data_IF_366702711451
#
_entry.id   IF_366702711451
#
_cell.length_a   1.000
_cell.length_b   1.000
_cell.length_c   1.000
_cell.angle_alpha   90.00
_cell.angle_beta   90.00
_cell.angle_gamma   90.00
#
_symmetry.space_group_name_H-M   'P 1'
#
loop_
_entity.id
_entity.type
_entity.pdbx_description
1 polymer ?
#
# COMPACT_ATOMS: atom_id res chain seq x y z
N UNK A 1 -2.27 -50.77 -8.66
CA UNK A 1 -1.52 -49.31 -9.15
C UNK A 1 -1.50 -48.62 -8.16
N UNK A 2 -0.70 -48.19 -7.00
CA UNK A 2 -0.99 -47.42 -5.67
C UNK A 2 -0.07 -46.06 -6.29
N UNK A 3 -0.77 -44.81 -6.52
CA UNK A 3 -0.12 -43.61 -7.05
C UNK A 3 1.09 -43.13 -5.65
N UNK A 4 1.94 -43.32 -5.26
CA UNK A 4 2.95 -42.64 -4.02
C UNK A 4 2.89 -41.01 -4.95
N UNK A 5 2.38 -40.51 -3.64
CA UNK A 5 2.64 -39.15 -4.00
C UNK A 5 3.91 -39.07 -2.95
N UNK A 6 5.08 -38.63 -3.62
CA UNK A 6 6.33 -37.82 -3.47
C UNK A 6 6.24 -36.51 -2.94
N UNK A 7 6.09 -36.65 -1.36
CA UNK A 7 6.33 -35.20 -0.79
C UNK A 7 7.41 -34.11 -1.45
N UNK A 8 7.33 -33.66 -2.72
CA UNK A 8 8.88 -33.09 -2.73
C UNK A 8 8.97 -32.31 -1.42
N UNK A 9 9.90 -32.14 -0.63
CA UNK A 9 10.19 -31.41 0.43
C UNK A 9 10.90 -29.85 -0.41
N UNK A 10 9.89 -29.44 -0.78
CA UNK A 10 10.58 -27.85 -0.90
C UNK A 10 11.06 -27.19 0.62
N UNK A 11 12.61 -26.83 0.22
CA UNK A 11 13.48 -26.32 0.97
C UNK A 11 12.45 -24.87 1.65
N UNK A 12 13.00 -24.94 3.16
CA UNK A 12 12.83 -24.20 4.32
C UNK A 12 13.17 -23.11 4.19
N UNK A 13 13.16 -22.33 2.75
CA UNK A 13 13.17 -21.11 2.64
C UNK A 13 12.12 -20.19 2.47
N UNK A 14 10.98 -20.95 2.74
CA UNK A 14 9.69 -20.07 2.51
C UNK A 14 9.66 -18.79 3.75
N UNK A 15 9.88 -17.53 2.88
CA UNK A 15 9.67 -16.27 3.67
C UNK A 15 8.81 -16.56 4.62
N UNK A 16 9.04 -16.35 5.78
CA UNK A 16 8.27 -16.07 7.06
C UNK A 16 7.83 -14.67 6.51
N UNK A 17 6.93 -14.33 5.54
CA UNK A 17 6.55 -13.07 5.59
C UNK A 17 5.16 -13.06 6.48
N UNK A 18 6.14 -11.73 7.63
CA UNK A 18 5.42 -11.35 8.93
C UNK A 18 4.19 -11.23 8.40
N UNK A 19 3.30 -11.34 9.02
CA UNK A 19 2.00 -10.67 8.98
C UNK A 19 1.82 -9.14 8.80
N UNK A 20 2.78 -8.41 9.34
CA UNK A 20 3.14 -7.29 8.80
C UNK A 20 3.43 -6.99 7.56
N UNK A 21 4.47 -7.37 6.75
CA UNK A 21 4.89 -7.61 5.96
C UNK A 21 4.09 -7.73 4.59
N UNK A 22 3.00 -8.67 4.95
CA UNK A 22 2.18 -9.43 3.82
C UNK A 22 0.96 -8.32 4.01
N UNK A 23 0.76 -7.78 5.47
CA UNK A 23 -0.24 -6.23 5.26
C UNK A 23 0.37 -4.83 4.39
N UNK A 24 1.18 -4.56 5.19
CA UNK A 24 1.69 -3.39 4.57
C UNK A 24 2.43 -3.79 2.71
N UNK A 25 2.20 -4.63 2.40
CA UNK A 25 2.57 -4.73 0.59
C UNK A 25 1.02 -4.52 0.35
N UNK A 26 -0.26 -5.08 0.97
CA UNK A 26 -1.39 -5.02 0.36
C UNK A 26 -1.51 -3.36 0.33
N UNK A 27 -1.40 -2.81 1.64
CA UNK A 27 -1.75 -1.69 1.80
C UNK A 27 -0.88 -0.78 0.54
N UNK A 28 0.26 -1.20 0.40
CA UNK A 28 0.95 -0.30 -0.18
C UNK A 28 -0.23 -0.21 -2.37
N UNK A 29 -0.24 -1.59 -2.27
CA UNK A 29 -1.35 -1.90 -3.54
C UNK A 29 -2.45 -1.60 -3.76
N UNK A 30 -3.14 -1.10 -2.53
CA UNK A 30 -4.31 -0.20 -2.43
C UNK A 30 -4.59 0.95 -3.07
N UNK A 31 -3.12 1.52 -2.12
CA UNK A 31 -2.73 2.61 -2.48
C UNK A 31 -2.45 3.17 -4.04
N UNK A 32 -1.91 2.28 -4.78
CA UNK A 32 -1.51 3.06 -5.89
C UNK A 32 -2.94 2.80 -6.37
N UNK A 33 -4.45 1.69 -6.24
CA UNK A 33 -5.50 2.17 -6.48
C UNK A 33 -6.23 3.17 -6.32
N UNK A 34 -6.09 3.39 -5.14
CA UNK A 34 -6.73 4.72 -4.58
C UNK A 34 -6.06 5.51 -4.37
N UNK A 35 -5.99 6.30 -5.23
CA UNK A 35 -5.00 7.61 -5.62
C UNK A 35 -5.73 8.81 -5.13
N UNK A 36 -4.88 9.94 -4.19
CA UNK A 36 -5.59 11.36 -3.74
C UNK A 36 -5.83 11.86 -5.02
N UNK A 37 -6.91 12.91 -4.52
CA UNK A 37 -7.22 13.81 -6.27
C UNK A 37 -6.99 15.03 -5.17
N UNK A 38 -6.31 15.92 -5.83
CA UNK A 38 -6.48 17.45 -5.55
C UNK A 38 -7.61 18.11 -6.15
N UNK A 39 -8.49 19.21 -4.82
CA UNK A 39 -9.47 19.59 -5.17
C UNK A 39 -9.02 21.19 -6.42
N UNK A 40 -7.64 21.07 -5.85
CA UNK A 40 -7.74 22.76 -6.64
C UNK A 40 -7.24 22.72 -8.22
N UNK A 41 -6.41 21.65 -8.44
CA UNK A 41 -5.72 21.20 -9.97
C UNK A 41 -6.91 20.03 -10.87
N UNK A 42 -7.55 19.70 -9.78
CA UNK A 42 -8.33 18.67 -10.05
C UNK A 42 -7.46 17.53 -10.46
N UNK A 43 -6.34 17.37 -10.26
CA UNK A 43 -5.44 16.46 -11.29
C UNK A 43 -4.96 15.09 -9.63
N UNK A 44 -4.83 14.04 -10.25
CA UNK A 44 -4.88 12.87 -9.44
C UNK A 44 -3.16 12.76 -8.83
N UNK A 45 -2.74 11.88 -7.81
CA UNK A 45 -1.45 12.12 -7.04
C UNK A 45 -1.51 10.63 -7.01
N UNK A 46 -0.48 9.73 -7.82
CA UNK A 46 0.00 8.30 -7.60
C UNK A 46 0.42 8.30 -6.38
N UNK A 47 0.25 7.41 -5.56
CA UNK A 47 1.35 7.36 -3.78
C UNK A 47 2.53 6.77 -4.64
N UNK A 48 3.06 7.54 -3.74
CA UNK A 48 4.81 7.20 -4.09
C UNK A 48 5.46 8.48 -5.16
N UNK A 49 5.02 9.19 -5.60
CA UNK A 49 4.67 9.99 -6.60
C UNK A 49 5.27 12.05 -5.79
N UNK A 50 6.08 12.35 -5.12
CA UNK A 50 6.29 13.88 -5.02
C UNK A 50 6.16 14.47 -6.17
N UNK A 51 5.00 14.07 -7.40
CA UNK A 51 4.29 14.90 -8.65
C UNK A 51 3.31 15.78 -7.44
N UNK A 52 3.70 16.81 -6.76
CA UNK A 52 3.43 17.72 -6.01
C UNK A 52 2.69 18.32 -7.02
N UNK A 53 1.42 19.24 -6.64
CA UNK A 53 0.71 19.70 -7.94
C UNK A 53 1.75 20.88 -7.97
N UNK A 54 2.10 21.54 -9.37
CA UNK A 54 2.77 22.82 -9.64
C UNK A 54 2.55 23.45 -8.45
N UNK A 55 3.14 24.04 -7.87
CA UNK A 55 3.43 25.15 -6.91
C UNK A 55 2.62 26.13 -7.61
N UNK A 56 1.83 26.52 -8.02
CA UNK A 56 1.05 27.52 -9.07
C UNK A 56 1.79 28.84 -8.73
N UNK A 57 2.84 29.02 -8.48
CA UNK A 57 3.28 30.21 -8.20
C UNK A 57 3.19 30.94 -6.72
N UNK A 58 1.78 30.42 -6.34
CA UNK A 58 1.41 31.02 -4.90
C UNK A 58 1.63 30.32 -3.53
N UNK A 59 2.14 29.64 -3.72
CA UNK A 59 2.71 28.80 -2.52
C UNK A 59 1.58 28.18 -1.54
N UNK A 60 0.13 27.36 -2.47
CA UNK A 60 -0.94 28.02 -1.57
C UNK A 60 -0.77 26.48 -1.16
N UNK A 61 -1.13 25.93 0.17
CA UNK A 61 -1.75 24.84 0.38
C UNK A 61 -2.60 23.61 -0.73
N UNK A 62 -2.22 23.14 -1.32
CA UNK A 62 -3.76 22.16 -2.17
C UNK A 62 -4.21 21.27 -1.23
N UNK A 63 -5.61 21.12 -1.49
CA UNK A 63 -6.32 20.31 -0.50
C UNK A 63 -6.63 19.00 -1.28
N UNK A 64 -6.27 17.90 -1.04
CA UNK A 64 -6.56 16.23 -1.27
C UNK A 64 -7.60 15.84 -0.93
N UNK A 65 -8.39 15.47 -1.82
CA UNK A 65 -9.00 14.47 -0.89
C UNK A 65 -9.50 12.99 -1.87
N UNK A 66 -9.80 11.94 -1.16
CA UNK A 66 -10.42 10.37 -0.89
C UNK A 66 -8.46 9.66 -0.89
N UNK A 67 -8.78 8.96 -1.26
CA UNK A 67 -7.35 8.15 -1.47
C UNK A 67 -7.37 7.15 -0.06
N UNK A 68 -6.22 6.05 -0.27
CA UNK A 68 -6.13 5.07 0.71
C UNK A 68 -5.60 5.54 2.33
N UNK A 69 -6.13 5.22 3.27
CA UNK A 69 -5.61 5.62 4.20
C UNK A 69 -4.73 4.29 4.82
N UNK A 70 -3.85 4.31 4.92
CA UNK A 70 -2.99 3.68 5.26
C UNK A 70 -2.76 2.73 6.77
N UNK A 71 -3.23 4.27 7.60
CA UNK A 71 -2.99 4.02 9.16
C UNK A 71 -4.49 3.15 9.71
N UNK A 72 -5.72 3.82 8.81
CA UNK A 72 -6.88 3.11 9.06
C UNK A 72 -6.48 2.12 9.07
N UNK A 73 -5.91 1.20 7.40
CA UNK A 73 -6.31 -0.26 6.99
C UNK A 73 -5.18 -1.10 7.96
N UNK A 74 -4.07 -0.86 8.55
CA UNK A 74 -3.46 -0.99 9.49
C UNK A 74 -4.03 -1.43 10.72
N UNK A 75 -4.85 -0.30 11.60
CA UNK A 75 -5.46 -0.51 12.72
C UNK A 75 -7.00 -1.65 12.53
N UNK A 76 -7.19 -1.96 11.75
CA UNK A 76 -8.46 -2.79 10.79
C UNK A 76 -7.43 -3.90 10.62
N UNK A 77 -6.52 -4.24 10.12
CA UNK A 77 -6.06 -5.27 10.29
C UNK A 77 -5.06 -5.89 11.60
N UNK A 78 -5.20 -5.23 12.50
CA UNK A 78 -4.46 -5.50 13.82
C UNK A 78 -3.50 -5.24 13.88
N UNK A 79 -2.84 -4.21 13.21
CA UNK A 79 -1.30 -4.19 13.20
C UNK A 79 -1.28 -2.24 13.81
N UNK A 80 -0.45 -2.36 15.01
CA UNK A 80 0.17 -1.09 15.55
C UNK A 80 1.24 -0.17 14.69
N UNK A 81 1.56 1.13 14.35
CA UNK A 81 2.56 1.31 13.79
C UNK A 81 3.32 1.40 14.66
N UNK A 82 4.39 1.09 14.77
CA UNK A 82 5.82 0.93 15.68
C UNK A 82 6.77 0.07 16.02
N UNK A 83 6.48 -1.03 15.92
CA UNK A 83 7.25 -2.04 16.35
C UNK A 83 7.89 -3.17 14.91
#
# INVERSE_FOLDING_TARGET
>A
MTLIVQRSSFGTDADYVSKRGLVSRFADLFAADNPKRCRDCKRTQATGLKMLCPQDGFGGRHTYVGGFNRAEFLRDCGIKEGE
#
